data_IF_649655206195
#
_entry.id   IF_649655206195
#
_cell.length_a   1.000
_cell.length_b   1.000
_cell.length_c   1.000
_cell.angle_alpha   90.00
_cell.angle_beta   90.00
_cell.angle_gamma   90.00
#
_symmetry.space_group_name_H-M   'P 1'
#
loop_
_entity.id
_entity.type
_entity.pdbx_description
1 polymer ?
#
# COMPACT_ATOMS: atom_id res chain seq x y z
N UNK A 1 28.87 11.25 -6.99
CA UNK A 1 27.67 10.99 -6.25
C UNK A 1 26.40 10.72 -7.67
N UNK A 2 26.04 12.36 -8.28
CA UNK A 2 25.34 12.34 -9.48
C UNK A 2 25.20 11.31 -10.49
N UNK A 3 26.77 10.80 -10.89
CA UNK A 3 26.53 9.58 -11.81
C UNK A 3 25.80 8.56 -11.14
N UNK A 4 25.94 8.39 -10.41
CA UNK A 4 25.00 6.83 -9.59
C UNK A 4 24.29 6.59 -10.16
N UNK A 5 23.39 7.67 -9.49
CA UNK A 5 21.43 8.00 -9.34
C UNK A 5 21.09 9.00 -10.84
N UNK A 6 22.15 8.73 -11.62
CA UNK A 6 21.70 8.82 -13.14
C UNK A 6 22.02 7.10 -14.21
N UNK A 7 22.65 6.25 -13.03
CA UNK A 7 22.21 4.71 -13.41
C UNK A 7 20.56 4.59 -14.18
N UNK A 8 20.34 4.04 -15.15
CA UNK A 8 18.93 3.86 -15.67
C UNK A 8 18.44 2.49 -14.58
N UNK A 9 19.77 1.56 -14.61
CA UNK A 9 19.64 0.36 -14.13
C UNK A 9 19.73 0.62 -12.66
N UNK A 10 20.30 1.38 -11.83
CA UNK A 10 20.19 1.62 -10.86
C UNK A 10 19.11 2.13 -10.21
N UNK A 11 18.08 3.20 -10.77
CA UNK A 11 16.58 3.66 -10.83
C UNK A 11 16.22 2.65 -10.50
N UNK A 12 15.98 1.76 -11.97
CA UNK A 12 14.93 0.49 -11.93
C UNK A 12 15.06 -0.15 -10.74
N UNK A 13 16.08 -0.61 -10.13
CA UNK A 13 16.11 -1.63 -9.47
C UNK A 13 15.91 -0.93 -7.72
N UNK A 14 16.04 0.69 -7.68
CA UNK A 14 15.96 1.33 -6.62
C UNK A 14 14.33 0.95 -6.39
N UNK A 15 13.82 2.02 -7.54
CA UNK A 15 12.13 2.35 -7.25
C UNK A 15 11.27 1.05 -6.99
N UNK A 16 11.71 -0.17 -7.63
CA UNK A 16 11.12 -1.39 -7.38
C UNK A 16 11.02 -2.29 -5.82
N UNK A 17 12.56 -2.18 -5.58
CA UNK A 17 13.41 -2.31 -4.12
C UNK A 17 12.41 -1.67 -3.21
N UNK A 18 12.40 -0.16 -3.48
CA UNK A 18 11.87 0.61 -2.10
C UNK A 18 9.94 0.39 -2.34
N UNK A 19 9.30 0.49 -3.56
CA UNK A 19 8.29 0.07 -3.12
C UNK A 19 7.72 -1.18 -2.51
N UNK A 20 8.18 -1.83 -3.39
CA UNK A 20 8.07 -3.76 -2.89
C UNK A 20 8.15 -3.66 -1.19
N UNK A 21 9.31 -2.96 -0.55
CA UNK A 21 9.73 -3.28 1.11
C UNK A 21 8.12 -2.14 1.54
N UNK A 22 8.20 -0.98 1.25
CA UNK A 22 6.79 -0.04 1.48
C UNK A 22 5.76 -0.82 1.79
N UNK A 23 5.56 -1.49 0.35
CA UNK A 23 4.65 -2.67 0.67
C UNK A 23 4.65 -3.39 1.50
N UNK A 24 5.48 -4.45 1.81
CA UNK A 24 5.89 -5.13 3.16
C UNK A 24 5.84 -4.95 4.18
N UNK A 25 6.10 -3.43 4.43
CA UNK A 25 6.29 -2.02 5.76
C UNK A 25 4.35 -1.49 6.13
N UNK A 26 3.94 -1.46 5.28
CA UNK A 26 2.58 -1.38 5.07
C UNK A 26 1.74 -2.07 5.46
N UNK A 27 1.78 -3.71 5.32
CA UNK A 27 1.32 -4.78 5.60
C UNK A 27 1.07 -5.07 7.04
N UNK A 28 2.86 -4.95 7.14
CA UNK A 28 3.14 -5.09 8.46
C UNK A 28 2.44 -4.04 9.45
N UNK A 29 2.14 -3.01 9.04
CA UNK A 29 1.75 -1.96 10.27
C UNK A 29 -0.10 -1.89 10.06
N UNK A 30 -0.38 -2.50 9.07
CA UNK A 30 -2.15 -2.97 8.90
C UNK A 30 -1.86 -3.79 10.17
N UNK A 31 -1.55 -4.84 10.08
CA UNK A 31 -1.35 -6.44 10.72
C UNK A 31 -1.08 -5.24 12.54
N UNK A 32 -0.05 -4.98 12.65
CA UNK A 32 0.06 -4.59 13.88
C UNK A 32 -1.51 -3.18 14.58
N UNK A 33 -1.84 -2.80 13.51
CA UNK A 33 -3.19 -2.04 13.80
C UNK A 33 -4.26 -3.02 13.99
N UNK A 34 -4.57 -3.51 13.26
CA UNK A 34 -5.51 -4.71 13.27
C UNK A 34 -5.25 -5.53 14.83
N UNK A 35 -4.28 -5.52 14.89
CA UNK A 35 -3.69 -6.54 16.87
C UNK A 35 -4.18 -5.46 17.84
N UNK A 36 -3.89 -4.42 17.53
CA UNK A 36 -3.71 -3.04 18.95
C UNK A 36 -5.26 -3.14 19.13
N UNK A 37 -6.00 -3.46 18.53
CA UNK A 37 -7.52 -2.64 18.40
C UNK A 37 -8.02 -4.10 19.30
N UNK A 38 -7.38 -5.65 19.92
CA UNK A 38 -7.44 -6.52 20.61
C UNK A 38 -6.71 -6.39 22.18
N UNK A 39 -7.01 -7.29 22.68
CA UNK A 39 -6.60 -7.47 24.33
C UNK A 39 -5.58 -8.33 23.95
N UNK A 40 -4.34 -8.24 22.82
CA UNK A 40 -3.09 -8.40 23.01
C UNK A 40 -1.89 -8.36 24.05
N UNK A 41 -2.00 -7.65 25.27
CA UNK A 41 -1.38 -7.19 25.51
C UNK A 41 -0.94 -8.45 26.34
N UNK A 42 -0.26 -9.46 26.49
CA UNK A 42 0.32 -10.30 27.38
C UNK A 42 1.68 -9.50 28.01
N UNK A 43 2.22 -10.60 29.29
CA UNK A 43 2.72 -9.64 30.14
C UNK A 43 4.55 -9.60 29.02
N UNK A 44 4.43 -10.65 28.04
CA UNK A 44 5.39 -10.30 26.87
C UNK A 44 5.59 -9.72 26.34
N UNK A 45 4.22 -9.61 25.90
CA UNK A 45 3.97 -8.47 24.31
C UNK A 45 3.12 -7.04 25.06
N UNK A 46 3.82 -6.17 26.18
CA UNK A 46 3.46 -5.09 26.47
C UNK A 46 2.33 -4.29 25.51
N UNK A 47 1.35 -3.56 25.43
CA UNK A 47 0.88 -2.57 24.43
C UNK A 47 2.10 -1.36 23.77
N UNK A 48 2.78 -1.02 24.93
CA UNK A 48 4.24 0.04 23.86
C UNK A 48 5.12 -0.07 23.29
N UNK A 49 5.41 -1.78 23.37
CA UNK A 49 5.96 -2.30 21.92
C UNK A 49 5.03 -2.54 20.81
N UNK A 50 4.05 -2.67 20.81
CA UNK A 50 3.54 -3.14 19.37
C UNK A 50 3.25 -1.29 19.19
N UNK A 51 2.49 -0.45 19.66
CA UNK A 51 2.44 0.55 19.21
C UNK A 51 3.98 1.40 18.77
N UNK A 52 5.01 1.08 19.64
CA UNK A 52 6.31 1.73 19.06
C UNK A 52 6.31 1.23 17.66
N UNK A 53 6.58 -0.19 17.61
CA UNK A 53 6.71 -1.25 16.19
C UNK A 53 6.07 -0.17 15.58
N UNK A 54 4.27 -0.50 15.57
CA UNK A 54 3.63 0.35 14.37
C UNK A 54 3.99 1.65 14.53
N UNK A 55 4.68 2.61 14.89
CA UNK A 55 4.78 3.89 14.84
C UNK A 55 6.50 3.68 14.25
N UNK A 56 7.38 2.97 14.33
CA UNK A 56 8.59 2.78 13.62
C UNK A 56 8.50 2.33 12.27
N UNK A 57 7.39 1.02 12.13
CA UNK A 57 7.49 0.46 10.46
C UNK A 57 7.02 1.29 9.46
N UNK A 58 5.63 2.37 10.52
CA UNK A 58 5.33 3.11 9.56
C UNK A 58 5.91 4.70 8.99
N UNK A 59 7.06 5.26 10.01
CA UNK A 59 7.80 5.97 9.58
C UNK A 59 8.95 5.11 8.36
N UNK A 60 9.33 4.38 8.64
CA UNK A 60 9.86 3.41 8.08
C UNK A 60 9.29 3.37 6.48
N UNK A 61 8.37 2.80 6.46
CA UNK A 61 7.10 2.93 4.96
C UNK A 61 6.81 4.19 4.58
N UNK A 62 7.03 5.41 5.16
CA UNK A 62 6.87 6.47 4.47
C UNK A 62 8.22 6.60 4.35
N UNK A 63 9.65 7.00 4.66
CA UNK A 63 10.96 6.99 3.73
C UNK A 63 10.82 6.06 2.87
N UNK A 64 10.74 4.96 2.82
CA UNK A 64 10.72 4.17 1.90
C UNK A 64 9.55 4.39 0.67
N UNK A 65 8.71 5.20 0.66
CA UNK A 65 7.74 5.85 -0.51
C UNK A 65 8.23 7.14 -0.78
N UNK A 66 8.94 7.90 -0.02
CA UNK A 66 9.58 8.79 -0.81
C UNK A 66 11.18 8.69 -1.56
N UNK A 67 11.84 7.58 -0.96
CA UNK A 67 12.57 6.90 -1.76
C UNK A 67 12.03 6.64 -3.31
N UNK A 68 10.82 6.23 -3.23
CA UNK A 68 9.79 5.19 -4.49
C UNK A 68 9.74 6.70 -5.37
N UNK A 69 9.12 7.71 -4.59
CA UNK A 69 8.74 8.62 -5.95
C UNK A 69 9.89 9.32 -5.92
N UNK A 70 10.88 9.75 -5.28
CA UNK A 70 12.41 10.24 -5.64
C UNK A 70 13.03 9.82 -7.15
N UNK A 71 13.23 8.50 -6.46
CA UNK A 71 13.59 7.41 -7.31
C UNK A 71 13.09 7.35 -9.06
N UNK A 72 11.65 7.71 -8.93
CA UNK A 72 10.64 8.01 -10.10
C UNK A 72 11.01 8.91 -10.63
N UNK A 73 11.11 9.96 -10.04
CA UNK A 73 11.52 11.09 -10.47
C UNK A 73 12.73 11.23 -11.70
N UNK A 74 14.06 10.59 -10.83
CA UNK A 74 15.16 10.36 -11.37
C UNK A 74 15.58 9.68 -12.41
N UNK A 75 13.56 8.97 -12.73
CA UNK A 75 13.51 7.74 -14.24
C UNK A 75 13.85 8.68 -15.19
N UNK A 76 14.61 8.53 -15.86
CA UNK A 76 14.54 8.80 -17.39
C UNK A 76 13.39 8.09 -18.28
N UNK A 77 12.90 6.83 -18.17
CA UNK A 77 11.87 6.07 -19.02
C UNK A 77 10.45 6.57 -18.83
N UNK A 78 10.07 7.15 -17.56
CA UNK A 78 8.83 7.58 -17.38
C UNK A 78 8.45 9.08 -16.89
N UNK A 79 8.64 9.92 -17.62
CA UNK A 79 8.31 11.65 -16.85
C UNK A 79 7.14 11.97 -15.72
N UNK A 80 6.92 11.31 -15.27
CA UNK A 80 6.12 11.55 -13.47
C UNK A 80 6.29 12.97 -13.08
N UNK A 81 5.86 13.68 -13.26
CA UNK A 81 5.75 14.98 -12.65
C UNK A 81 5.25 15.25 -11.14
N UNK A 82 6.32 15.82 -10.15
CA UNK A 82 6.19 16.36 -8.60
C UNK A 82 4.40 16.13 -8.29
N UNK A 83 3.87 17.15 -9.32
CA UNK A 83 2.70 17.58 -8.74
C UNK A 83 1.34 16.08 -9.40
N UNK A 84 1.70 14.98 -9.90
CA UNK A 84 1.28 14.19 -10.22
C UNK A 84 1.59 12.79 -9.06
N UNK A 85 2.61 13.26 -8.12
CA UNK A 85 2.71 12.41 -7.02
C UNK A 85 2.36 12.99 -5.72
N UNK A 86 1.52 14.22 -5.89
CA UNK A 86 0.69 14.31 -4.83
C UNK A 86 -0.58 14.78 -4.64
N UNK A 87 -1.11 14.81 -6.16
CA UNK A 87 -2.48 15.03 -7.05
C UNK A 87 -2.53 14.04 -7.67
N UNK A 88 -3.86 12.95 -6.58
CA UNK A 88 -3.89 11.50 -8.02
C UNK A 88 -4.88 12.11 -9.25
N UNK A 89 -4.83 11.17 -9.94
CA UNK A 89 -5.06 11.01 -11.30
C UNK A 89 -4.92 12.36 -12.54
N UNK A 90 -4.27 12.85 -12.09
CA UNK A 90 -3.72 14.09 -12.96
C UNK A 90 -2.60 13.79 -13.71
N UNK A 91 -1.87 12.46 -14.15
CA UNK A 91 -0.98 11.97 -14.77
C UNK A 91 -1.46 11.68 -16.35
N UNK A 92 -0.88 11.34 -17.25
CA UNK A 92 -1.59 10.92 -18.30
C UNK A 92 -0.26 9.13 -18.24
N UNK A 93 0.75 8.50 -17.91
CA UNK A 93 1.46 7.92 -17.51
C UNK A 93 0.40 6.94 -17.07
N UNK A 94 -0.55 5.60 -17.32
CA UNK A 94 -1.23 4.44 -16.52
C UNK A 94 -1.90 5.00 -15.52
N UNK A 95 -2.55 6.40 -15.43
CA UNK A 95 -3.54 7.70 -15.35
C UNK A 95 -4.40 6.73 -13.83
N UNK A 96 -5.13 5.55 -13.68
CA UNK A 96 -5.54 5.09 -12.64
C UNK A 96 -4.84 4.56 -12.05
N UNK A 97 -3.44 3.56 -12.12
CA UNK A 97 -2.92 3.28 -11.17
C UNK A 97 -2.05 4.11 -10.75
N UNK A 98 -1.49 4.57 -11.18
CA UNK A 98 -0.46 5.68 -10.52
C UNK A 98 -1.28 6.36 -9.79
N UNK A 99 -2.75 6.96 -10.18
CA UNK A 99 -3.47 7.66 -9.18
C UNK A 99 -3.56 6.56 -7.67
N UNK A 100 -4.03 5.59 -8.03
CA UNK A 100 -4.02 5.13 -6.87
C UNK A 100 -2.68 4.74 -5.87
N UNK A 101 -1.72 5.14 -6.16
CA UNK A 101 -0.85 5.05 -5.68
C UNK A 101 -0.13 6.61 -4.91
N UNK A 102 -0.73 7.66 -5.41
CA UNK A 102 -0.72 8.68 -5.40
C UNK A 102 -1.73 8.85 -4.05
N UNK A 103 -2.76 8.52 -4.20
CA UNK A 103 -3.67 7.83 -2.93
C UNK A 103 -3.37 7.76 -1.92
N UNK A 104 -2.64 6.63 -2.00
CA UNK A 104 -2.87 5.70 -1.38
C UNK A 104 -1.31 6.26 -0.08
N UNK A 105 -0.77 6.80 -0.49
CA UNK A 105 0.65 7.48 0.34
C UNK A 105 -0.07 9.12 0.39
N UNK A 106 -0.52 9.96 -0.46
CA UNK A 106 -1.72 10.90 0.54
C UNK A 106 -2.44 10.49 1.74
N UNK A 107 -3.11 9.27 1.72
CA UNK A 107 -3.67 8.91 3.17
C UNK A 107 -2.74 8.35 4.14
N UNK A 108 -1.49 7.46 3.96
CA UNK A 108 -0.49 7.49 4.70
C UNK A 108 -0.11 8.61 5.04
N UNK A 109 0.60 9.75 4.65
CA UNK A 109 0.44 10.83 4.84
C UNK A 109 -0.06 11.58 6.13
N UNK A 110 -1.46 12.16 5.46
CA UNK A 110 -2.47 12.05 6.34
C UNK A 110 -2.68 11.58 7.31
N UNK A 111 -2.32 10.41 7.81
CA UNK A 111 -2.50 9.84 8.91
C UNK A 111 -0.99 9.36 9.83
N UNK A 112 -0.51 9.87 8.97
CA UNK A 112 1.27 10.13 9.92
C UNK A 112 0.90 12.09 10.46
N UNK A 113 0.46 12.37 9.58
CA UNK A 113 0.82 13.68 9.94
C UNK A 113 -0.29 14.46 11.21
N UNK A 114 -1.75 13.47 10.79
CA UNK A 114 -3.08 13.56 11.94
C UNK A 114 -2.24 13.43 13.08
N UNK A 115 -1.71 12.06 13.30
CA UNK A 115 -1.21 11.35 14.53
C UNK A 115 -0.28 11.86 15.13
N UNK A 116 0.93 13.06 14.78
CA UNK A 116 1.32 13.70 15.03
C UNK A 116 1.06 15.09 15.77
N UNK A 117 -0.08 15.46 15.19
CA UNK A 117 -1.00 16.73 15.56
C UNK A 117 -2.28 16.27 16.10
N UNK A 118 -2.29 14.84 16.82
CA UNK A 118 -3.58 14.24 17.32
C UNK A 118 -4.37 15.22 18.65
N UNK A 119 -2.79 15.62 19.45
CA UNK A 119 -3.29 16.39 20.87
C UNK A 119 -3.61 18.10 20.16
N UNK A 120 -3.63 18.69 19.23
CA UNK A 120 -4.07 19.53 18.77
C UNK A 120 -5.70 19.64 17.72
N UNK A 121 -6.01 18.57 17.10
CA UNK A 121 -6.61 18.13 16.42
C UNK A 121 -7.91 17.60 17.06
N UNK A 122 -8.03 16.80 18.19
CA UNK A 122 -8.78 16.36 18.99
C UNK A 122 -8.90 14.35 18.95
N UNK A 123 -9.03 14.06 19.76
CA UNK A 123 -9.54 12.26 19.62
C UNK A 123 -10.37 12.04 18.41
N UNK A 124 -11.02 12.85 18.16
CA UNK A 124 -12.68 12.38 17.49
C UNK A 124 -11.97 12.45 15.63
N UNK A 125 -11.62 13.72 15.26
CA UNK A 125 -10.80 14.15 14.41
C UNK A 125 -9.58 13.26 13.63
N UNK A 126 -8.79 13.05 14.73
CA UNK A 126 -7.80 11.82 14.59
C UNK A 126 -8.06 10.75 13.88
N UNK A 127 -9.31 9.90 15.24
CA UNK A 127 -9.61 8.98 14.81
C UNK A 127 -10.26 8.72 13.32
N UNK A 128 -10.89 10.09 12.70
CA UNK A 128 -11.75 9.98 11.73
C UNK A 128 -10.61 9.53 10.66
N UNK A 129 -9.62 10.99 10.51
CA UNK A 129 -8.72 10.37 9.69
C UNK A 129 -7.99 9.28 9.48
N UNK A 130 -7.61 8.68 10.99
CA UNK A 130 -6.51 7.77 10.81
C UNK A 130 -7.59 6.35 10.46
N UNK A 131 -8.93 5.96 10.41
CA UNK A 131 -9.41 5.11 9.72
C UNK A 131 -9.03 4.85 8.35
N UNK A 132 -9.21 6.70 7.75
CA UNK A 132 -8.92 6.06 5.77
C UNK A 132 -7.76 5.26 5.45
N UNK A 133 -6.63 5.38 6.66
CA UNK A 133 -5.53 4.41 6.67
C UNK A 133 -5.94 3.13 6.33
N UNK A 134 -6.80 2.69 6.63
CA UNK A 134 -7.03 1.27 6.15
C UNK A 134 -7.42 1.01 5.00
N UNK A 135 -7.73 2.39 4.60
CA UNK A 135 -7.48 2.10 2.59
C UNK A 135 -6.23 2.45 2.33
N UNK A 136 -5.81 2.59 2.73
CA UNK A 136 -4.06 2.63 2.24
C UNK A 136 -3.58 1.40 1.69
N UNK A 137 -3.67 -0.06 2.40
CA UNK A 137 -3.15 -1.00 1.73
C UNK A 137 -3.77 -1.89 0.75
N UNK A 138 -5.84 -1.40 0.69
CA UNK A 138 -5.75 -2.12 -1.01
C UNK A 138 -5.39 -1.29 -2.00
N UNK A 139 -5.34 0.41 -1.71
CA UNK A 139 -5.01 0.85 -2.86
C UNK A 139 -3.51 0.60 -3.03
N UNK A 140 -2.68 0.08 -2.21
CA UNK A 140 -1.32 -0.23 -2.54
C UNK A 140 -1.15 -1.04 -3.69
N UNK A 141 -2.02 -2.39 -3.05
CA UNK A 141 -2.08 -3.40 -3.98
C UNK A 141 -2.65 -3.02 -4.91
N UNK A 142 -3.62 -2.68 -5.15
CA UNK A 142 -3.89 -2.52 -6.86
C UNK A 142 -3.15 -1.96 -7.75
N UNK A 143 -2.49 -0.78 -6.93
CA UNK A 143 -1.50 -0.04 -7.79
C UNK A 143 -0.62 -1.00 -8.23
N UNK A 144 0.63 -1.75 -7.23
CA UNK A 144 1.21 -2.54 -7.61
C UNK A 144 0.82 -3.61 -8.54
N UNK A 145 -0.48 -4.02 -8.26
CA UNK A 145 -0.62 -4.76 -9.27
C UNK A 145 -0.92 -4.25 -10.23
N UNK A 146 -1.46 -3.21 -10.72
CA UNK A 146 -1.98 -2.61 -11.88
C UNK A 146 -0.78 -1.91 -12.62
N UNK A 147 0.23 -1.15 -12.13
CA UNK A 147 1.63 -0.55 -12.24
C UNK A 147 2.40 -1.22 -12.66
N UNK A 148 3.03 -2.43 -11.78
CA UNK A 148 3.83 -3.31 -11.89
C UNK A 148 4.09 -3.81 -13.18
N UNK A 149 5.47 -4.13 -13.70
CA UNK A 149 5.53 -4.51 -15.19
C UNK A 149 5.97 -6.54 -14.28
N UNK A 150 6.48 -6.47 -13.50
CA UNK A 150 7.21 -8.34 -13.29
C UNK A 150 5.59 -8.86 -12.00
N UNK A 151 4.45 -8.11 -12.57
CA UNK A 151 2.97 -9.05 -11.76
C UNK A 151 3.26 -10.71 -12.30
N UNK A 152 4.01 -10.85 -13.39
CA UNK A 152 3.76 -12.39 -13.94
C UNK A 152 4.81 -13.12 -13.87
N UNK A 153 6.01 -12.51 -12.81
CA UNK A 153 7.21 -13.25 -12.52
C UNK A 153 6.34 -14.22 -11.22
N UNK A 154 7.09 -15.11 -10.90
CA UNK A 154 6.38 -16.18 -9.98
C UNK A 154 6.97 -15.69 -8.40
N UNK A 155 8.26 -14.98 -7.94
CA UNK A 155 8.31 -14.29 -7.05
C UNK A 155 7.41 -13.04 -6.52
N UNK A 156 7.32 -12.16 -7.49
CA UNK A 156 6.22 -10.97 -7.20
C UNK A 156 4.65 -11.84 -6.58
N UNK A 157 4.36 -12.82 -7.46
CA UNK A 157 3.06 -13.14 -7.37
C UNK A 157 3.67 -13.95 -5.96
N UNK A 158 4.08 -14.91 -5.44
CA UNK A 158 4.13 -15.18 -3.78
C UNK A 158 4.33 -13.73 -3.16
N UNK A 159 5.12 -13.14 -2.81
CA UNK A 159 5.17 -11.78 -2.73
C UNK A 159 3.78 -10.96 -2.28
N UNK A 160 3.16 -10.53 -3.28
CA UNK A 160 1.58 -10.12 -3.16
C UNK A 160 1.00 -11.42 -2.24
N UNK A 161 1.13 -12.25 -2.86
CA UNK A 161 0.11 -13.62 -1.34
C UNK A 161 0.14 -13.68 -0.53
N UNK A 162 1.38 -13.51 0.01
CA UNK A 162 2.17 -13.54 1.46
C UNK A 162 1.52 -12.21 1.75
N UNK A 163 1.44 -10.91 1.51
CA UNK A 163 1.22 -9.91 1.99
C UNK A 163 -0.23 -9.96 2.42
N UNK A 164 -1.61 -10.30 1.05
CA UNK A 164 -2.77 -10.97 1.31
C UNK A 164 -2.91 -11.61 2.46
N UNK A 165 -2.46 -12.74 2.34
CA UNK A 165 -2.52 -13.83 3.57
C UNK A 165 -2.32 -13.59 4.60
N UNK A 166 -1.56 -13.01 5.09
CA UNK A 166 -1.08 -12.08 6.41
C UNK A 166 -1.76 -10.81 6.74
N UNK A 167 -2.69 -10.33 5.90
CA UNK A 167 -4.05 -9.00 6.11
C UNK A 167 -5.08 -10.07 6.91
N UNK A 168 -5.39 -11.25 5.62
CA UNK A 168 -6.33 -11.74 5.69
C UNK A 168 -6.62 -12.79 7.05
N UNK A 169 -5.20 -13.32 7.49
CA UNK A 169 -4.93 -13.78 9.02
C UNK A 169 -5.36 -13.02 10.12
N UNK A 170 -5.06 -11.78 10.30
CA UNK A 170 -5.32 -10.35 11.26
C UNK A 170 -6.83 -10.21 11.07
N UNK A 171 -6.64 -10.26 9.85
CA UNK A 171 -8.93 -9.86 9.87
C UNK A 171 -9.68 -10.74 10.31
N UNK A 172 -9.18 -12.55 10.16
CA UNK A 172 -9.97 -13.66 10.64
C UNK A 172 -9.94 -13.41 12.04
N UNK A 173 -8.25 -13.62 12.79
CA UNK A 173 -8.36 -13.68 14.22
C UNK A 173 -9.29 -12.55 14.79
N UNK A 174 -9.13 -11.55 14.35
CA UNK A 174 -9.63 -9.99 15.30
C UNK A 174 -11.58 -10.49 15.16
N UNK A 175 -11.76 -11.18 13.67
CA UNK A 175 -13.42 -11.86 13.96
C UNK A 175 -13.57 -12.51 14.50
N UNK A 176 -12.40 -13.27 15.13
CA UNK A 176 -13.17 -14.54 16.03
C UNK A 176 -12.85 -14.28 17.42
N UNK A 177 -11.84 -13.14 17.88
CA UNK A 177 -11.69 -12.59 19.00
C UNK A 177 -12.79 -12.13 19.73
N UNK A 178 -13.62 -11.75 18.97
CA UNK A 178 -14.86 -11.15 19.66
C UNK A 178 -16.19 -11.70 19.29
N UNK A 179 -16.02 -13.12 18.65
CA UNK A 179 -16.92 -13.61 18.60
C UNK A 179 -17.87 -14.12 19.70
N UNK A 180 -19.32 -14.43 19.56
CA UNK A 180 -20.20 -14.00 18.87
C UNK A 180 -20.38 -12.63 19.01
N UNK A 181 -20.21 -11.64 19.78
CA UNK A 181 -20.84 -10.06 19.84
C UNK A 181 -20.36 -9.64 18.62
N UNK A 182 -21.90 -9.08 18.42
CA UNK A 182 -22.24 -8.46 17.27
C UNK A 182 -22.44 -9.31 15.70
N UNK A 183 -22.25 -10.39 16.04
CA UNK A 183 -22.00 -11.58 15.01
C UNK A 183 -22.64 -10.88 13.74
N UNK A 184 -24.46 -10.46 13.36
CA UNK A 184 -24.41 -9.62 12.04
C UNK A 184 -23.69 -8.77 11.45
N UNK A 185 -22.69 -8.01 12.49
CA UNK A 185 -22.15 -7.13 11.47
C UNK A 185 -20.42 -7.66 11.32
N UNK A 186 -20.37 -9.36 12.26
CA UNK A 186 -19.03 -9.54 11.97
C UNK A 186 -19.60 -10.58 10.67
N UNK A 187 -20.32 -11.37 10.46
CA UNK A 187 -20.55 -11.99 9.19
C UNK A 187 -20.84 -11.04 8.30
N UNK A 188 -21.43 -9.90 8.22
CA UNK A 188 -20.87 -8.52 6.97
C UNK A 188 -19.73 -8.62 7.00
N UNK A 189 -18.77 -8.75 7.56
CA UNK A 189 -17.87 -8.37 7.84
C UNK A 189 -16.62 -9.28 6.82
N UNK A 190 -17.22 -10.43 7.36
CA UNK A 190 -16.88 -11.64 6.44
C UNK A 190 -16.76 -11.69 4.95
N UNK A 191 -18.26 -11.70 4.79
CA UNK A 191 -18.69 -11.75 3.13
C UNK A 191 -18.18 -10.95 2.85
N UNK A 192 -18.28 -9.15 3.03
CA UNK A 192 -17.29 -8.24 2.24
C UNK A 192 -16.37 -8.51 2.14
N UNK A 193 -15.51 -8.69 3.54
CA UNK A 193 -13.80 -9.46 3.07
C UNK A 193 -13.74 -10.13 1.86
N UNK A 194 -14.53 -11.61 1.92
CA UNK A 194 -14.36 -12.60 1.14
C UNK A 194 -14.86 -12.04 -0.48
N UNK A 195 -15.60 -11.22 -1.08
CA UNK A 195 -16.29 -10.87 -1.91
C UNK A 195 -15.19 -9.93 -2.43
N UNK A 196 -14.72 -8.70 -1.41
CA UNK A 196 -13.26 -8.25 -1.72
C UNK A 196 -11.96 -9.07 -2.54
N UNK A 197 -11.55 -9.91 -2.11
CA UNK A 197 -10.81 -10.91 -2.20
C UNK A 197 -11.30 -11.65 -3.49
N UNK A 198 -12.36 -12.03 -3.80
CA UNK A 198 -12.53 -12.70 -4.89
C UNK A 198 -12.73 -11.23 -6.25
N UNK A 199 -13.48 -10.09 -5.84
CA UNK A 199 -13.26 -9.56 -6.80
C UNK A 199 -11.91 -8.89 -7.40
N UNK A 200 -10.78 -8.91 -6.58
CA UNK A 200 -9.40 -8.29 -6.69
C UNK A 200 -8.70 -9.98 -7.33
N UNK A 201 -9.28 -10.80 -7.26
CA UNK A 201 -8.74 -11.97 -7.37
C UNK A 201 -9.28 -11.87 -9.20
N UNK A 202 -10.74 -12.42 -9.34
CA UNK A 202 -10.57 -12.29 -10.34
C UNK A 202 -10.10 -11.32 -11.78
N UNK A 203 -10.04 -9.80 -10.75
CA UNK A 203 -9.76 -8.47 -11.73
C UNK A 203 -8.03 -8.77 -12.47
N UNK A 204 -7.01 -9.34 -11.37
CA UNK A 204 -6.23 -9.60 -10.84
C UNK A 204 -5.29 -10.82 -11.93
N UNK A 205 -7.03 -11.59 -12.33
CA UNK A 205 -6.59 -13.19 -13.76
C UNK A 205 -6.53 -12.73 -14.91
N UNK A 206 -7.66 -11.40 -15.07
CA UNK A 206 -7.86 -11.07 -16.13
C UNK A 206 -6.95 -9.72 -16.77
N UNK A 207 -6.55 -9.06 -16.30
CA UNK A 207 -6.17 -7.64 -15.77
C UNK A 207 -4.44 -7.97 -15.91
N UNK A 208 -3.80 -7.79 -14.41
CA UNK A 208 -2.44 -7.99 -14.32
C UNK A 208 -1.53 -9.24 -14.99
N UNK A 209 -2.29 -10.43 -14.87
CA UNK A 209 -2.17 -11.96 -15.13
C UNK A 209 -1.83 -12.10 -16.69
N UNK A 210 -2.87 -10.99 -17.28
CA UNK A 210 -3.29 -11.71 -18.47
C UNK A 210 -1.91 -11.38 -19.34
N UNK A 211 -1.97 -12.09 -20.55
CA UNK A 211 -1.05 -11.46 -21.90
C UNK A 211 -1.06 -9.82 -21.95
N UNK A 212 -0.30 -9.20 -22.23
CA UNK A 212 -0.20 -7.91 -23.05
C UNK A 212 -1.19 -6.62 -22.01
N UNK A 213 -0.74 -6.99 -20.91
CA UNK A 213 -1.63 -6.07 -19.71
C UNK A 213 -1.05 -4.82 -19.92
N UNK A 214 0.48 -4.88 -19.65
CA UNK A 214 1.25 -3.93 -19.68
C UNK A 214 0.89 -2.93 -21.02
N UNK A 215 0.11 -2.98 -22.19
CA UNK A 215 -0.42 -2.27 -23.28
C UNK A 215 -1.66 -1.41 -23.21
N UNK A 216 -2.48 -2.68 -22.09
CA UNK A 216 -3.64 -2.11 -21.90
C UNK A 216 -4.02 -1.45 -20.61
N UNK A 217 -3.24 -1.81 -20.02
CA UNK A 217 -3.10 -0.92 -18.65
C UNK A 217 -2.58 0.96 -18.50
N UNK A 218 -2.76 1.11 -20.20
CA UNK A 218 -2.67 3.04 -19.78
C UNK A 218 -1.24 3.14 -20.16
N UNK A 219 -0.70 2.04 -20.62
CA UNK A 219 0.67 3.15 -21.29
C UNK A 219 0.58 3.94 -22.65
N UNK A 220 0.24 4.78 -22.45
CA UNK A 220 0.62 5.78 -23.28
C UNK A 220 2.15 5.42 -23.94
N UNK A 221 2.42 5.32 -24.89
CA UNK A 221 3.81 5.29 -25.32
C UNK A 221 3.68 7.24 -25.83
N UNK A 222 5.28 7.74 -25.51
CA UNK A 222 5.70 8.78 -25.63
C UNK A 222 5.91 8.68 -27.23
N UNK A 223 5.66 9.53 -27.93
CA UNK A 223 6.18 9.96 -29.18
C UNK A 223 7.28 10.11 -29.52
N UNK A 224 8.55 9.22 -28.96
CA UNK A 224 9.68 9.92 -29.20
C UNK A 224 10.39 8.85 -28.13
N UNK A 225 10.15 7.73 -27.79
CA UNK A 225 11.21 6.32 -27.38
C UNK A 225 12.34 6.27 -28.53
N UNK A 226 13.87 6.51 -28.21
CA UNK A 226 14.71 6.11 -29.27
C UNK A 226 15.41 4.90 -29.39
#
# INVERSE_FOLDING_TARGET
>A
MTDLLSDPQLTWFLTRASGMIALALLTLSMVLGIGASTRLSSTRWPRFVTQGLHRSISLYMLVLVGIHLVTIWLDDYVEISIAESFVPFIGTYRWFWTGLGTLSSDLAIAAVVSSLLRQRIGYGTWRAIHWTSYLCWPLAIVHTLGAGSDTRKDWAVWFVLANVALVLLAVAWRIVDGWPRRALLRTGAVLVTACAVAVVFTWAKQGPFAPGWSKRAGTTQSPGAK
#
